data_IF_380988193928
#
_entry.id   IF_380988193928
#
_cell.length_a   1.000
_cell.length_b   1.000
_cell.length_c   1.000
_cell.angle_alpha   90.00
_cell.angle_beta   90.00
_cell.angle_gamma   90.00
#
_symmetry.space_group_name_H-M   'P 1'
#
loop_
_entity.id
_entity.type
_entity.pdbx_description
1 polymer ?
#
# COMPACT_ATOMS: atom_id res chain seq x y z
N UNK A 1 -19.38 -11.71 -8.75
CA UNK A 1 -19.79 -13.24 -8.63
C UNK A 1 -20.97 -13.90 -7.75
N UNK A 2 -21.07 -13.57 -6.34
CA UNK A 2 -22.62 -13.67 -5.69
C UNK A 2 -23.36 -13.06 -6.74
N UNK A 3 -23.91 -11.97 -7.36
CA UNK A 3 -24.98 -11.23 -7.88
C UNK A 3 -25.17 -12.57 -8.96
N UNK A 4 -24.88 -12.57 -9.50
CA UNK A 4 -24.23 -13.53 -10.75
C UNK A 4 -25.45 -15.10 -10.11
N UNK A 5 -24.34 -15.85 -9.31
CA UNK A 5 -25.23 -16.89 -8.67
C UNK A 5 -26.49 -16.86 -8.02
N UNK A 6 -26.76 -15.70 -7.43
CA UNK A 6 -28.10 -15.78 -6.75
C UNK A 6 -29.40 -15.34 -8.38
N UNK A 7 -28.63 -14.28 -9.04
CA UNK A 7 -29.72 -14.18 -10.15
C UNK A 7 -29.76 -15.47 -11.10
N UNK A 8 -28.98 -16.35 -11.11
CA UNK A 8 -28.71 -17.78 -11.73
C UNK A 8 -29.83 -18.57 -10.41
N UNK A 9 -30.29 -19.01 -9.60
CA UNK A 9 -30.98 -19.72 -8.42
C UNK A 9 -32.39 -18.46 -8.80
N UNK A 10 -32.40 -17.38 -8.85
CA UNK A 10 -33.56 -16.88 -9.15
C UNK A 10 -33.99 -16.83 -10.58
N UNK A 11 -33.54 -17.01 -11.90
CA UNK A 11 -34.00 -18.06 -12.62
C UNK A 11 -34.32 -18.87 -13.00
N UNK A 12 -33.44 -20.18 -12.04
CA UNK A 12 -34.43 -21.69 -11.85
C UNK A 12 -35.21 -21.80 -10.93
N UNK A 13 -35.69 -20.57 -10.19
CA UNK A 13 -36.62 -21.18 -9.10
C UNK A 13 -37.83 -20.40 -8.75
N UNK A 14 -37.78 -18.86 -9.48
CA UNK A 14 -38.61 -17.70 -9.19
C UNK A 14 -38.78 -17.19 -7.53
N UNK A 15 -37.89 -17.70 -6.60
CA UNK A 15 -38.07 -17.42 -5.12
C UNK A 15 -37.54 -15.99 -5.03
N UNK A 16 -38.44 -15.53 -4.68
CA UNK A 16 -37.86 -14.11 -3.71
C UNK A 16 -36.77 -13.77 -3.35
N UNK A 17 -36.36 -14.63 -2.42
CA UNK A 17 -35.35 -14.63 -1.56
C UNK A 17 -33.88 -14.50 -2.14
N UNK A 18 -33.53 -15.07 -2.82
CA UNK A 18 -33.06 -14.96 -4.52
C UNK A 18 -32.51 -13.59 -4.78
N UNK A 19 -33.81 -13.50 -5.10
CA UNK A 19 -33.63 -11.77 -6.01
C UNK A 19 -33.73 -10.78 -4.80
N UNK A 20 -33.44 -11.15 -3.66
CA UNK A 20 -33.28 -10.28 -2.42
C UNK A 20 -31.48 -9.55 -2.82
N UNK A 21 -31.18 -11.86 -2.33
CA UNK A 21 -30.09 -11.26 -2.40
C UNK A 21 -28.75 -10.94 -3.42
N UNK A 22 -29.87 -11.72 -4.98
CA UNK A 22 -28.88 -10.97 -6.15
C UNK A 22 -28.98 -8.79 -5.63
N UNK A 23 -30.21 -8.59 -5.35
CA UNK A 23 -30.04 -7.09 -5.36
C UNK A 23 -29.05 -6.31 -4.40
N UNK A 24 -29.05 -7.19 -3.12
CA UNK A 24 -27.73 -6.56 -2.08
C UNK A 24 -26.32 -7.02 -3.04
N UNK A 25 -26.32 -8.33 -3.46
CA UNK A 25 -24.78 -8.60 -4.28
C UNK A 25 -24.65 -7.77 -5.04
N UNK A 26 -25.54 -6.43 -6.45
CA UNK A 26 -25.57 -6.27 -7.04
C UNK A 26 -25.05 -4.81 -6.63
N UNK A 27 -25.67 -4.10 -5.75
CA UNK A 27 -25.31 -2.89 -4.91
C UNK A 27 -24.19 -2.43 -4.41
N UNK A 28 -23.40 -3.43 -4.14
CA UNK A 28 -22.16 -3.08 -4.00
C UNK A 28 -21.16 -2.58 -5.04
N UNK A 29 -20.53 -3.42 -6.23
CA UNK A 29 -20.02 -2.87 -7.17
C UNK A 29 -21.00 -1.68 -8.00
N UNK A 30 -21.97 -1.15 -8.06
CA UNK A 30 -23.10 -0.38 -8.16
C UNK A 30 -22.55 1.10 -7.12
N UNK A 31 -21.93 0.71 -5.99
CA UNK A 31 -22.31 2.03 -5.20
C UNK A 31 -20.08 2.02 -5.76
N UNK A 32 -19.60 1.44 -5.94
CA UNK A 32 -18.28 1.22 -6.01
C UNK A 32 -18.05 2.04 -7.49
N UNK A 33 -19.07 1.92 -7.96
CA UNK A 33 -18.59 2.13 -9.79
C UNK A 33 -19.09 4.00 -9.49
N UNK A 34 -20.23 4.64 -8.48
CA UNK A 34 -20.61 5.66 -8.71
C UNK A 34 -19.56 6.45 -7.69
N UNK A 35 -18.98 5.84 -6.60
CA UNK A 35 -17.81 6.33 -6.10
C UNK A 35 -16.48 6.97 -7.12
N UNK A 36 -16.44 5.99 -7.75
CA UNK A 36 -15.15 6.04 -9.02
C UNK A 36 -15.68 7.09 -9.97
N UNK A 37 -17.19 7.32 -10.49
CA UNK A 37 -17.25 8.14 -10.92
C UNK A 37 -17.68 9.48 -10.74
N UNK A 38 -17.78 10.25 -9.37
CA UNK A 38 -17.59 10.99 -8.43
C UNK A 38 -16.28 11.67 -8.20
N UNK A 39 -14.87 10.65 -8.38
CA UNK A 39 -13.75 11.13 -8.68
C UNK A 39 -13.11 11.36 -10.00
N UNK A 40 -13.75 10.85 -11.16
CA UNK A 40 -13.64 11.20 -12.35
C UNK A 40 -13.89 12.53 -12.89
N UNK A 41 -14.95 13.23 -12.17
CA UNK A 41 -15.45 14.54 -12.54
C UNK A 41 -14.04 15.11 -12.71
N UNK A 42 -14.09 16.61 -13.19
CA UNK A 42 -13.22 17.93 -13.30
C UNK A 42 -13.11 18.27 -12.03
N UNK A 43 -14.47 18.37 -11.11
CA UNK A 43 -14.28 18.59 -9.48
C UNK A 43 -14.73 17.43 -8.51
N UNK A 44 -13.69 16.52 -8.29
CA UNK A 44 -14.31 15.28 -7.87
C UNK A 44 -14.42 16.14 -6.02
N UNK A 45 -15.92 15.34 -6.34
CA UNK A 45 -16.70 15.10 -5.45
C UNK A 45 -16.53 13.94 -4.33
N UNK A 46 -15.59 14.31 -3.39
CA UNK A 46 -15.09 12.96 -2.59
C UNK A 46 -16.18 13.13 -1.28
N UNK A 47 -16.92 13.61 -1.05
CA UNK A 47 -18.33 13.21 0.13
C UNK A 47 -19.28 12.43 -1.00
N UNK A 48 -19.55 12.59 -2.18
CA UNK A 48 -20.34 11.52 -2.62
C UNK A 48 -19.24 10.32 -2.99
N UNK A 49 -18.34 10.13 -3.37
CA UNK A 49 -17.33 8.75 -3.49
C UNK A 49 -17.13 8.39 -2.15
N UNK A 50 -16.65 8.76 -0.89
CA UNK A 50 -17.08 8.04 0.23
C UNK A 50 -18.14 7.68 0.24
N UNK A 51 -19.42 7.88 0.78
CA UNK A 51 -20.47 7.68 0.42
C UNK A 51 -20.99 6.45 -0.60
N UNK A 52 -20.45 6.49 -1.31
CA UNK A 52 -20.42 5.63 -2.62
C UNK A 52 -19.87 3.99 -2.06
N UNK A 53 -18.45 4.61 -1.48
CA UNK A 53 -17.30 3.32 -0.79
C UNK A 53 -17.71 2.72 0.21
N UNK A 54 -18.23 3.43 1.08
CA UNK A 54 -18.93 3.03 2.03
C UNK A 54 -20.44 1.94 2.31
N UNK A 55 -21.25 2.73 0.55
CA UNK A 55 -22.02 2.01 0.49
C UNK A 55 -21.36 0.55 -0.34
N UNK A 56 -20.17 0.42 -1.22
CA UNK A 56 -20.34 -0.59 -1.25
C UNK A 56 -19.52 -1.59 -0.52
N UNK A 57 -19.23 -1.41 0.32
CA UNK A 57 -18.88 -2.18 1.37
C UNK A 57 -17.72 -2.20 2.34
N UNK A 58 -17.10 -1.18 1.46
CA UNK A 58 -15.62 -0.97 1.69
C UNK A 58 -15.16 -0.96 3.13
N UNK A 59 -14.09 -0.73 3.81
CA UNK A 59 -13.74 -0.68 4.98
C UNK A 59 -13.91 0.84 5.61
N UNK A 60 -13.99 1.54 6.44
CA UNK A 60 -14.36 2.49 6.66
C UNK A 60 -12.96 3.61 7.00
N UNK A 61 -12.11 2.52 7.40
CA UNK A 61 -10.60 3.07 7.60
C UNK A 61 -10.15 2.85 6.24
N UNK A 62 -10.23 2.33 5.05
CA UNK A 62 -9.55 2.53 3.80
C UNK A 62 -10.16 3.33 3.16
N UNK A 63 -11.31 3.61 2.94
CA UNK A 63 -12.35 4.91 2.48
C UNK A 63 -11.52 6.04 1.60
N UNK A 64 -10.81 6.63 2.94
CA UNK A 64 -9.95 8.01 3.42
C UNK A 64 -8.32 7.58 2.09
N UNK A 65 -8.08 6.31 2.51
CA UNK A 65 -6.89 6.08 1.75
C UNK A 65 -6.76 5.72 0.20
N UNK A 66 -8.33 5.09 -0.27
CA UNK A 66 -8.80 5.04 -1.21
C UNK A 66 -9.15 5.87 -1.82
N UNK A 67 -9.69 7.24 -1.76
CA UNK A 67 -10.03 8.30 -2.56
C UNK A 67 -8.58 8.85 -2.42
N UNK A 68 -7.62 9.50 -1.60
CA UNK A 68 -6.32 9.85 -1.64
C UNK A 68 -5.27 9.38 -3.08
N UNK A 69 -5.84 7.85 -2.63
CA UNK A 69 -4.55 6.77 -3.84
C UNK A 69 -5.54 7.15 -4.94
N UNK A 70 -6.41 7.34 -5.05
CA UNK A 70 -6.91 7.43 -6.57
C UNK A 70 -6.75 8.77 -7.12
N UNK A 71 -6.84 10.10 -6.38
CA UNK A 71 -6.36 11.37 -6.64
C UNK A 71 -5.01 12.00 -6.59
N UNK A 72 -4.57 11.08 -6.27
CA UNK A 72 -2.87 11.34 -6.13
C UNK A 72 -1.92 10.11 -7.17
N UNK A 73 -2.33 9.48 -7.08
CA UNK A 73 -1.76 7.81 -8.04
C UNK A 73 -2.26 7.29 -9.30
N UNK A 74 -3.71 7.78 -9.53
CA UNK A 74 -4.27 7.95 -11.08
C UNK A 74 -3.52 7.43 -11.84
N UNK A 75 -2.61 7.96 -12.20
CA UNK A 75 -1.81 8.22 -13.41
C UNK A 75 -0.45 7.18 -13.50
N UNK A 76 -0.30 5.97 -11.94
CA UNK A 76 0.56 5.73 -11.91
C UNK A 76 0.21 3.83 -12.18
N UNK A 77 0.92 3.28 -13.10
CA UNK A 77 0.77 2.11 -13.83
C UNK A 77 0.15 1.18 -13.66
N UNK A 78 0.07 1.00 -12.55
CA UNK A 78 -0.73 -0.17 -11.78
C UNK A 78 -1.89 0.40 -11.22
N UNK A 79 -2.49 1.70 -11.03
CA UNK A 79 -3.68 1.90 -10.86
C UNK A 79 -4.48 2.06 -11.83
N UNK A 80 -3.94 2.91 -12.55
CA UNK A 80 -3.84 3.28 -14.16
C UNK A 80 -4.89 1.93 -14.76
N UNK A 81 -4.03 0.98 -14.46
CA UNK A 81 -4.41 -0.10 -15.51
C UNK A 81 -5.85 -0.58 -14.42
N UNK A 82 -5.62 -0.97 -13.27
CA UNK A 82 -6.93 -1.11 -12.27
C UNK A 82 -8.14 -0.78 -12.47
N UNK A 83 -7.88 1.00 -13.16
CA UNK A 83 -9.02 1.36 -13.24
C UNK A 83 -9.38 0.92 -14.59
N UNK A 84 -8.46 1.32 -15.87
CA UNK A 84 -9.53 0.84 -17.12
C UNK A 84 -10.14 -0.42 -16.60
N UNK A 85 -9.60 -1.57 -16.26
CA UNK A 85 -10.37 -3.09 -15.99
C UNK A 85 -11.54 -2.47 -15.20
N UNK A 86 -11.68 -2.19 -14.46
CA UNK A 86 -12.64 -1.90 -13.81
C UNK A 86 -13.78 -0.99 -14.07
N UNK A 87 -13.58 0.29 -15.09
CA UNK A 87 -14.16 1.09 -15.91
C UNK A 87 -14.93 -0.02 -17.11
N UNK A 88 -14.10 -0.85 -17.51
CA UNK A 88 -14.70 -2.08 -18.57
C UNK A 88 -15.30 -2.75 -17.67
N UNK A 89 -15.66 -3.03 -16.53
CA UNK A 89 -16.65 -3.92 -16.44
C UNK A 89 -17.79 -3.30 -16.04
N UNK A 90 -18.05 -1.55 -16.16
CA UNK A 90 -19.13 -1.08 -16.20
C UNK A 90 -20.09 -1.85 -16.75
N UNK A 91 -20.29 -1.63 -18.23
CA UNK A 91 -20.86 -1.85 -19.43
C UNK A 91 -22.07 -3.42 -18.70
N UNK A 92 -21.27 -4.60 -18.08
CA UNK A 92 -21.55 -5.63 -17.94
C UNK A 92 -22.17 -5.81 -16.44
N UNK A 93 -21.39 -4.93 -15.43
CA UNK A 93 -22.79 -4.75 -13.97
C UNK A 93 -23.79 -4.28 -14.53
N UNK A 94 -24.04 -2.90 -15.64
CA UNK A 94 -24.84 -2.46 -15.46
C UNK A 94 -26.03 -3.34 -16.25
N UNK A 95 -25.50 -4.36 -17.36
CA UNK A 95 -26.00 -5.25 -18.28
C UNK A 95 -26.85 -6.43 -17.08
N UNK A 96 -26.20 -6.86 -16.10
CA UNK A 96 -26.83 -7.32 -15.07
C UNK A 96 -27.62 -6.44 -14.22
N UNK A 97 -27.82 -5.86 -14.14
CA UNK A 97 -28.50 -4.57 -13.19
C UNK A 97 -29.82 -5.03 -14.21
N UNK A 98 -29.85 -4.50 -15.51
CA UNK A 98 -30.87 -4.61 -16.50
C UNK A 98 -31.84 -5.95 -16.07
N UNK A 99 -30.73 -6.89 -16.85
CA UNK A 99 -31.71 -8.44 -16.85
C UNK A 99 -32.05 -8.75 -15.65
N UNK A 100 -31.17 -8.59 -14.51
CA UNK A 100 -32.07 -8.88 -13.54
C UNK A 100 -33.62 -8.41 -12.96
N UNK A 101 -33.77 -7.08 -13.40
CA UNK A 101 -35.06 -6.01 -13.19
C UNK A 101 -35.75 -6.51 -13.98
N UNK A 102 -35.38 -6.91 -15.36
CA UNK A 102 -36.56 -7.83 -16.38
C UNK A 102 -36.68 -9.15 -16.38
N UNK A 103 -36.01 -9.91 -15.97
CA UNK A 103 -36.67 -11.21 -15.21
C UNK A 103 -37.78 -11.02 -13.98
N UNK A 104 -36.55 -10.27 -12.99
CA UNK A 104 -38.23 -10.04 -12.06
C UNK A 104 -38.86 -9.78 -12.77
N UNK A 105 -39.46 -8.36 -13.05
CA UNK A 105 -40.51 -7.97 -14.23
C UNK A 105 -42.14 -9.03 -14.76
N UNK A 106 -41.27 -10.28 -15.10
CA UNK A 106 -41.75 -11.28 -15.38
C UNK A 106 -42.20 -12.17 -14.78
N UNK A 107 -41.00 -12.92 -13.94
CA UNK A 107 -41.06 -13.56 -13.15
C UNK A 107 -42.04 -13.45 -11.94
N UNK A 108 -42.30 -12.03 -11.21
CA UNK A 108 -43.69 -12.04 -10.35
C UNK A 108 -44.89 -12.10 -10.31
N UNK A 109 -44.93 -11.79 -11.89
CA UNK A 109 -46.25 -11.74 -12.55
C UNK A 109 -46.64 -13.30 -13.00
N UNK A 110 -45.82 -14.02 -12.95
CA UNK A 110 -45.81 -15.63 -13.52
C UNK A 110 -45.87 -15.82 -14.83
N UNK A 111 -45.33 -14.97 -15.52
CA UNK A 111 -45.57 -15.04 -16.89
C UNK A 111 -44.07 -15.75 -17.39
N UNK A 112 -43.28 -15.99 -16.76
CA UNK A 112 -41.94 -16.69 -17.88
C UNK A 112 -42.22 -17.95 -18.48
N UNK A 113 -41.86 -17.86 -19.79
CA UNK A 113 -42.00 -19.46 -20.48
C UNK A 113 -40.43 -19.91 -20.06
N UNK A 114 -40.73 -21.13 -20.58
CA UNK A 114 -39.71 -22.27 -20.16
C UNK A 114 -38.06 -21.56 -21.37
N UNK A 115 -38.57 -21.04 -21.88
CA UNK A 115 -37.67 -20.52 -23.19
C UNK A 115 -37.54 -19.28 -23.15
N UNK A 116 -38.12 -18.25 -22.40
CA UNK A 116 -37.09 -17.25 -21.91
C UNK A 116 -36.29 -17.27 -20.61
N UNK A 117 -36.41 -18.45 -19.39
CA UNK A 117 -35.49 -18.88 -18.52
C UNK A 117 -34.14 -19.40 -19.64
N UNK A 118 -34.46 -20.15 -19.59
CA UNK A 118 -33.64 -20.53 -20.90
C UNK A 118 -32.44 -19.60 -20.96
N UNK A 119 -33.10 -18.56 -21.81
CA UNK A 119 -32.68 -17.72 -22.34
C UNK A 119 -31.86 -16.69 -21.58
N UNK A 120 -32.52 -16.70 -20.42
CA UNK A 120 -31.77 -15.48 -19.77
C UNK A 120 -30.57 -16.38 -18.61
N UNK A 121 -30.36 -17.85 -18.89
CA UNK A 121 -29.45 -18.29 -17.93
C UNK A 121 -28.30 -18.66 -19.22
N UNK A 122 -28.69 -18.21 -20.68
CA UNK A 122 -27.50 -18.24 -21.14
C UNK A 122 -26.51 -16.51 -21.10
N UNK A 123 -27.78 -15.74 -20.69
CA UNK A 123 -27.16 -14.44 -20.90
C UNK A 123 -26.04 -13.91 -19.44
N UNK A 124 -26.97 -14.90 -18.57
CA UNK A 124 -26.22 -14.64 -17.55
C UNK A 124 -25.07 -15.36 -17.49
N UNK A 125 -24.47 -16.35 -18.55
CA UNK A 125 -23.59 -17.33 -18.12
C UNK A 125 -22.63 -16.21 -19.31
N UNK A 126 -23.07 -15.35 -19.97
CA UNK A 126 -22.42 -14.64 -21.16
C UNK A 126 -22.12 -13.84 -20.45
N UNK A 127 -22.54 -13.02 -19.78
CA UNK A 127 -22.35 -12.32 -18.93
C UNK A 127 -21.19 -12.18 -17.72
N UNK A 128 -21.30 -13.47 -16.79
CA UNK A 128 -20.08 -14.00 -16.30
C UNK A 128 -18.75 -14.60 -16.84
N UNK A 129 -18.67 -15.07 -18.03
CA UNK A 129 -17.26 -14.71 -18.73
C UNK A 129 -16.96 -13.68 -19.08
N UNK A 130 -17.56 -12.96 -19.82
CA UNK A 130 -17.39 -11.49 -19.80
C UNK A 130 -16.51 -10.78 -18.83
N UNK A 131 -17.39 -10.89 -17.49
CA UNK A 131 -16.66 -10.12 -16.38
C UNK A 131 -15.76 -10.62 -15.54
N UNK A 132 -15.82 -12.31 -15.69
CA UNK A 132 -14.64 -13.06 -14.50
C UNK A 132 -13.32 -12.31 -14.78
N UNK A 133 -13.08 -12.32 -15.76
CA UNK A 133 -11.51 -11.70 -16.69
C UNK A 133 -11.34 -10.55 -16.24
N UNK A 134 -12.40 -9.57 -16.31
CA UNK A 134 -11.72 -8.19 -15.95
C UNK A 134 -11.75 -7.62 -14.55
N UNK A 135 -12.16 -8.82 -13.76
CA UNK A 135 -12.61 -8.62 -11.97
C UNK A 135 -10.73 -9.44 -11.92
N UNK A 136 -10.18 -10.47 -12.26
CA UNK A 136 -9.28 -11.21 -12.02
C UNK A 136 -8.26 -10.04 -12.88
N UNK A 137 -8.06 -9.09 -13.67
CA UNK A 137 -7.03 -8.49 -14.16
C UNK A 137 -7.22 -7.34 -13.32
N UNK A 138 -8.26 -6.49 -12.61
CA UNK A 138 -8.21 -5.99 -12.12
C UNK A 138 -7.52 -6.40 -10.54
N UNK A 139 -7.96 -7.40 -9.69
CA UNK A 139 -7.05 -7.98 -8.93
C UNK A 139 -5.88 -7.82 -8.88
N UNK A 140 -5.55 -8.39 -10.48
CA UNK A 140 -3.83 -8.94 -10.66
C UNK A 140 -3.45 -7.27 -10.65
N UNK A 141 -3.38 -6.20 -11.27
CA UNK A 141 -2.91 -5.31 -11.24
C UNK A 141 -2.94 -4.44 -10.12
N UNK A 142 -3.57 -4.37 -9.13
CA UNK A 142 -3.50 -3.91 -7.64
C UNK A 142 -2.61 -5.02 -7.24
N UNK A 143 -2.51 -6.29 -6.88
CA UNK A 143 -1.73 -7.13 -6.73
C UNK A 143 -0.16 -6.52 -7.06
N UNK A 144 -0.01 -6.66 -7.93
CA UNK A 144 1.24 -6.29 -8.70
C UNK A 144 1.71 -5.12 -8.08
N UNK A 145 1.09 -3.79 -8.17
CA UNK A 145 1.38 -2.55 -7.63
C UNK A 145 1.68 -2.58 -6.28
N UNK A 146 1.06 -3.78 -5.32
CA UNK A 146 1.60 -3.72 -3.93
C UNK A 146 2.71 -4.30 -3.91
N UNK A 147 2.98 -5.45 -4.57
CA UNK A 147 4.32 -6.29 -4.80
C UNK A 147 5.45 -5.10 -4.88
N UNK A 148 5.34 -4.28 -6.02
CA UNK A 148 6.05 -3.09 -6.56
C UNK A 148 6.28 -2.04 -5.24
N UNK A 149 5.47 -1.99 -5.17
CA UNK A 149 5.75 -0.97 -3.24
C UNK A 149 6.70 -1.78 -2.23
N UNK A 150 6.04 -2.83 -2.05
CA UNK A 150 6.40 -3.75 -1.67
C UNK A 150 8.28 -4.00 -1.35
N UNK A 151 8.30 -3.98 -2.55
CA UNK A 151 9.80 -4.42 -3.07
C UNK A 151 11.28 -3.06 -2.55
N UNK A 152 9.91 -1.50 -3.19
CA UNK A 152 10.76 -0.24 -3.26
C UNK A 152 10.73 -0.17 -1.74
N UNK A 153 10.11 0.00 -1.37
CA UNK A 153 10.21 0.14 0.70
C UNK A 153 11.37 -0.98 1.03
N UNK A 154 11.58 -1.71 0.99
CA UNK A 154 12.57 -2.93 1.32
C UNK A 154 13.92 -2.07 0.94
N UNK A 155 13.94 -2.27 -0.75
CA UNK A 155 14.71 -1.69 -1.41
C UNK A 155 15.38 -0.03 -0.74
N UNK A 156 14.41 0.71 0.12
CA UNK A 156 14.42 1.74 0.34
C UNK A 156 15.46 1.91 2.06
N UNK A 157 14.79 0.81 3.19
CA UNK A 157 15.22 0.18 3.89
C UNK A 157 16.36 -0.23 4.07
N UNK A 158 16.59 -1.09 3.15
CA UNK A 158 17.93 -1.70 3.19
C UNK A 158 19.37 -0.83 2.92
N UNK A 159 18.75 0.26 2.42
CA UNK A 159 19.84 1.51 2.02
C UNK A 159 20.52 2.35 2.77
N UNK A 160 18.54 2.59 3.80
CA UNK A 160 19.13 3.32 4.96
C UNK A 160 19.73 3.04 5.53
N UNK A 161 19.80 1.66 5.83
CA UNK A 161 20.72 0.60 7.19
C UNK A 161 21.97 0.71 6.65
N UNK A 162 21.96 0.53 5.30
CA UNK A 162 23.12 0.67 5.15
C UNK A 162 24.27 2.12 5.39
N UNK A 163 23.44 2.95 4.78
CA UNK A 163 23.99 4.12 5.29
C UNK A 163 24.25 4.35 6.74
N UNK A 164 23.26 4.29 7.63
CA UNK A 164 23.39 4.54 9.05
C UNK A 164 24.57 3.74 9.61
N UNK A 165 24.95 2.81 9.26
CA UNK A 165 26.18 1.50 8.98
C UNK A 165 27.41 2.13 9.03
N UNK A 166 27.37 2.55 7.65
CA UNK A 166 28.85 3.52 7.38
C UNK A 166 28.71 4.50 8.05
N UNK A 167 28.04 5.72 8.18
CA UNK A 167 28.18 6.83 9.27
C UNK A 167 28.33 5.85 10.77
N UNK A 168 27.74 5.43 11.04
CA UNK A 168 28.09 4.84 12.66
C UNK A 168 29.73 4.43 12.54
N UNK A 169 30.53 3.32 11.57
CA UNK A 169 31.71 2.97 11.44
C UNK A 169 32.74 4.28 10.70
N UNK A 170 32.24 5.05 10.05
CA UNK A 170 32.83 6.36 9.70
C UNK A 170 33.16 7.09 11.30
N UNK A 171 32.22 7.24 11.88
CA UNK A 171 31.87 8.28 13.11
C UNK A 171 33.06 7.46 14.25
N UNK A 172 32.93 6.07 14.53
CA UNK A 172 33.31 5.46 15.17
C UNK A 172 34.71 5.72 15.11
N UNK A 173 35.76 5.36 13.58
CA UNK A 173 36.86 5.72 13.34
C UNK A 173 37.48 6.91 13.78
N UNK A 174 36.65 8.35 13.74
CA UNK A 174 36.84 9.70 13.40
C UNK A 174 37.65 9.48 15.27
N UNK A 175 36.29 8.87 15.94
CA UNK A 175 36.23 9.23 17.50
C UNK A 175 37.61 8.60 18.09
N UNK A 176 38.36 7.18 17.17
CA UNK A 176 39.27 5.99 17.69
C UNK A 176 40.51 7.29 17.51
N UNK A 177 40.66 7.86 15.69
CA UNK A 177 41.51 8.61 15.92
C UNK A 177 42.06 9.80 17.05
N UNK A 178 41.42 10.42 17.24
CA UNK A 178 41.21 11.43 17.88
C UNK A 178 41.83 11.29 19.40
N UNK A 179 41.57 9.88 19.91
CA UNK A 179 41.54 9.29 20.84
C UNK A 179 43.14 9.06 21.42
N UNK A 180 43.47 8.14 20.33
CA UNK A 180 44.92 7.92 19.96
C UNK A 180 46.11 9.43 19.86
N UNK A 181 45.43 10.29 19.10
CA UNK A 181 46.03 11.45 18.83
C UNK A 181 46.29 12.01 20.52
N UNK A 182 45.37 12.05 21.23
CA UNK A 182 45.18 12.78 22.73
C UNK A 182 46.39 12.11 23.45
N UNK A 183 46.56 10.34 23.19
CA UNK A 183 47.36 9.98 24.23
C UNK A 183 48.59 9.81 23.82
N UNK A 184 48.97 10.13 22.38
CA UNK A 184 50.54 10.41 21.93
C UNK A 184 51.02 11.40 22.37
N UNK A 185 50.05 12.65 22.45
CA UNK A 185 50.62 14.19 23.27
C UNK A 185 50.47 14.16 24.67
N UNK A 186 49.50 13.48 25.30
CA UNK A 186 49.78 13.13 27.21
C UNK A 186 50.67 12.55 27.08
N UNK A 187 51.41 11.42 26.22
CA UNK A 187 52.79 10.34 26.73
C UNK A 187 53.82 11.79 26.13
N UNK A 188 53.86 12.35 25.55
CA UNK A 188 54.89 13.27 25.27
C UNK A 188 55.03 14.31 26.40
N UNK A 189 53.99 15.09 26.22
CA UNK A 189 54.15 15.90 28.17
C UNK A 189 54.73 15.14 29.23
N UNK A 190 54.45 13.85 29.59
CA UNK A 190 54.72 13.02 30.47
C UNK A 190 56.54 12.98 30.55
N UNK A 191 56.87 12.58 29.31
CA UNK A 191 58.11 12.48 28.52
C UNK A 191 59.00 13.08 29.34
N UNK A 192 58.32 14.62 29.01
CA UNK A 192 59.32 16.13 29.16
C UNK A 192 59.08 16.59 30.69
N UNK A 193 57.92 15.78 31.04
CA UNK A 193 57.63 16.62 32.72
C UNK A 193 59.21 15.54 33.65
N UNK A 194 59.17 14.08 32.97
CA UNK A 194 60.00 13.15 33.33
C UNK A 194 61.75 14.07 33.28
N UNK A 195 61.67 14.19 32.08
CA UNK A 195 62.74 14.67 31.61
C UNK A 195 63.54 15.74 32.56
N UNK A 196 62.49 16.71 32.93
CA UNK A 196 62.89 18.26 33.41
C UNK A 196 63.02 17.71 34.97
N UNK A 197 62.22 16.98 35.53
CA UNK A 197 62.23 16.59 36.84
C UNK A 197 63.83 15.51 37.01
N UNK A 198 63.96 15.43 36.13
CA UNK A 198 65.49 13.90 36.10
C UNK A 198 66.61 14.96 36.51
N UNK A 199 66.63 16.63 35.22
CA UNK A 199 67.56 17.10 34.94
C UNK A 199 67.97 18.22 36.58
N UNK A 200 66.42 18.54 36.90
CA UNK A 200 66.60 19.17 38.25
C UNK A 200 67.20 18.23 39.56
N UNK A 201 66.56 17.21 39.91
CA UNK A 201 67.15 16.25 40.38
C UNK A 201 68.78 15.39 40.38
N UNK A 202 69.49 15.88 39.52
CA UNK A 202 70.86 15.95 39.05
C UNK A 202 71.38 17.25 39.35
N UNK A 203 70.37 18.24 39.51
CA UNK A 203 71.66 19.68 39.56
C UNK A 203 71.23 19.77 41.20
N UNK A 204 70.68 18.95 41.59
CA UNK A 204 70.74 18.89 43.08
C UNK A 204 71.52 18.09 44.11
N UNK A 205 71.83 17.11 43.17
CA UNK A 205 72.74 15.70 43.86
C UNK A 205 74.22 16.65 43.55
N UNK A 206 74.79 17.73 42.70
CA UNK A 206 75.66 18.21 42.33
C UNK A 206 76.43 19.40 43.47
N UNK A 207 75.46 19.38 44.91
CA UNK A 207 76.05 20.17 46.16
C UNK A 207 76.65 18.95 46.78
N UNK A 208 77.67 19.32 47.13
CA UNK A 208 78.57 18.14 47.79
C UNK A 208 77.94 18.96 49.26
N UNK A 209 78.41 17.98 50.28
CA UNK A 209 78.42 17.90 51.90
C UNK A 209 79.07 18.98 52.40
N UNK A 210 80.14 20.12 52.08
CA UNK A 210 80.92 20.78 52.00
C UNK A 210 80.25 22.16 51.70
N UNK A 211 79.09 22.42 51.05
CA UNK A 211 79.12 23.84 50.87
C UNK A 211 79.86 24.67 49.32
N UNK A 212 80.61 23.56 49.15
CA UNK A 212 81.13 23.73 47.59
C UNK A 212 80.44 23.25 46.20
N UNK A 213 80.42 24.40 45.43
CA UNK A 213 80.13 24.08 43.69
C UNK A 213 81.50 23.79 43.25
N UNK A 214 81.08 22.56 42.88
CA UNK A 214 82.35 22.11 41.93
C UNK A 214 81.60 22.22 40.22
#
# INVERSE_FOLDING_TARGET
KHAIYFLSLYADTGNEEFFGEYREAIAAPMADRSARLALEQPDPDTEAARAGFLQGRNHPDDVTGMIWLFQNFRGFIYLDTAIRHWTAADAMILAIQQLGDAMHATLSRGQASPAEINAWKTDIHQLDRQISPLSKAFSDSLGEGSRFIKLLLTLANLVTAALLILLAVWRTRKLLAQRQAFQLALNAERERAQVTLASIGQAVISTGRDGRLD
#
